data_IF_281318389002
#
_entry.id   IF_281318389002
#
_cell.length_a   1.000
_cell.length_b   1.000
_cell.length_c   1.000
_cell.angle_alpha   90.00
_cell.angle_beta   90.00
_cell.angle_gamma   90.00
#
_symmetry.space_group_name_H-M   'P 1'
#
loop_
_entity.id
_entity.type
_entity.pdbx_description
1 polymer ?
#
# COMPACT_ATOMS: atom_id res chain seq x y z
N UNK A 1 -24.91 -33.64 -8.05
CA UNK A 1 -24.10 -33.54 -6.78
C UNK A 1 -23.14 -32.55 -6.65
N UNK A 2 -23.73 -31.24 -6.24
CA UNK A 2 -23.01 -29.58 -6.60
C UNK A 2 -22.03 -29.75 -5.40
N UNK A 3 -20.43 -29.51 -5.38
CA UNK A 3 -19.48 -29.63 -4.52
C UNK A 3 -19.37 -28.12 -4.16
N UNK A 4 -19.95 -27.56 -3.06
CA UNK A 4 -19.60 -26.36 -2.60
C UNK A 4 -18.33 -26.16 -1.82
N UNK A 5 -17.28 -25.99 -3.04
CA UNK A 5 -16.26 -25.58 -2.67
C UNK A 5 -16.68 -24.59 -1.58
N UNK A 6 -16.20 -24.56 -0.35
CA UNK A 6 -16.50 -23.72 0.95
C UNK A 6 -15.13 -22.94 0.86
N UNK A 7 -14.67 -22.05 -0.37
CA UNK A 7 -13.32 -21.33 0.01
C UNK A 7 -13.34 -20.24 0.94
N UNK A 8 -13.07 -20.89 1.86
CA UNK A 8 -12.39 -19.75 3.39
C UNK A 8 -11.48 -18.56 2.86
N UNK A 9 -11.82 -17.45 3.05
CA UNK A 9 -11.16 -16.59 2.89
C UNK A 9 -10.21 -16.20 3.54
N UNK A 10 -9.03 -16.21 3.17
CA UNK A 10 -7.88 -16.22 3.95
C UNK A 10 -8.02 -14.85 4.11
N UNK A 11 -8.21 -14.45 5.66
CA UNK A 11 -8.29 -12.81 6.04
C UNK A 11 -6.81 -12.20 6.16
N UNK A 12 -5.97 -13.17 6.56
CA UNK A 12 -4.41 -13.05 6.97
C UNK A 12 -3.55 -12.81 5.81
N UNK A 13 -3.85 -14.15 5.06
CA UNK A 13 -2.71 -13.78 3.58
C UNK A 13 -3.02 -13.37 2.41
N UNK A 14 -4.85 -12.56 2.62
CA UNK A 14 -5.51 -12.71 1.11
C UNK A 14 -6.53 -11.87 1.90
N UNK A 15 -6.54 -10.28 2.51
CA UNK A 15 -7.87 -9.83 2.54
C UNK A 15 -8.42 -8.88 1.12
N UNK A 16 -9.64 -9.66 1.18
CA UNK A 16 -9.92 -9.01 -0.70
C UNK A 16 -10.52 -7.44 -0.38
N UNK A 17 -9.45 -6.90 0.17
CA UNK A 17 -9.51 -5.16 0.21
C UNK A 17 -7.96 -5.00 0.25
N UNK A 18 -7.21 -5.38 -0.28
CA UNK A 18 -6.04 -5.45 -0.34
C UNK A 18 -5.59 -5.91 -1.88
N UNK A 19 -6.57 -6.00 -2.51
CA UNK A 19 -6.59 -6.77 -4.25
C UNK A 19 -6.99 -5.36 -5.01
N UNK A 20 -5.68 -4.66 -5.97
CA UNK A 20 -6.50 -3.82 -7.09
C UNK A 20 -6.51 -4.64 -8.30
N UNK A 21 -7.42 -5.84 -8.53
CA UNK A 21 -7.65 -7.02 -10.05
C UNK A 21 -7.06 -7.83 -9.62
N UNK A 22 -5.93 -8.17 -10.12
CA UNK A 22 -5.46 -9.57 -9.96
C UNK A 22 -3.86 -9.49 -9.58
N UNK A 23 -3.25 -8.20 -9.32
CA UNK A 23 -2.06 -8.22 -8.14
C UNK A 23 -2.42 -7.91 -6.69
N UNK A 24 -1.57 -8.61 -5.82
CA UNK A 24 -1.45 -8.30 -4.40
C UNK A 24 -0.93 -6.84 -4.03
N UNK A 25 -1.74 -6.14 -3.80
CA UNK A 25 -0.82 -4.62 -3.17
C UNK A 25 0.14 -5.12 -2.60
N UNK A 26 0.57 -5.92 -1.52
CA UNK A 26 1.57 -6.20 -0.92
C UNK A 26 3.14 -6.35 -1.72
N UNK A 27 2.77 -7.07 -3.34
CA UNK A 27 3.71 -7.88 -3.81
C UNK A 27 4.62 -5.95 -4.65
N UNK A 28 3.16 -5.60 -5.06
CA UNK A 28 3.16 -4.53 -5.92
C UNK A 28 4.18 -2.83 -4.98
N UNK A 29 3.61 -3.03 -3.57
CA UNK A 29 4.62 -2.18 -2.25
C UNK A 29 6.18 -2.95 -1.89
N UNK A 30 6.55 -3.85 -2.31
CA UNK A 30 7.52 -4.63 -2.24
C UNK A 30 8.69 -3.99 -3.33
N UNK A 31 8.17 -4.52 -4.49
CA UNK A 31 8.72 -4.11 -5.52
C UNK A 31 8.88 -2.49 -5.75
N UNK A 32 7.81 -1.69 -5.63
CA UNK A 32 7.90 -0.02 -5.53
C UNK A 32 8.90 0.24 -4.84
N UNK A 33 9.05 -0.45 -3.52
CA UNK A 33 9.69 0.34 -1.93
C UNK A 33 11.20 -0.28 -2.24
N UNK A 34 11.49 -1.29 -3.07
CA UNK A 34 13.08 -1.76 -3.41
C UNK A 34 13.87 -0.67 -3.91
N UNK A 35 13.08 0.23 -4.73
CA UNK A 35 13.61 1.46 -5.48
C UNK A 35 13.90 2.61 -4.85
N UNK A 36 13.56 2.50 -3.68
CA UNK A 36 13.64 3.38 -2.49
C UNK A 36 14.89 3.16 -1.52
N UNK A 37 15.92 4.65 -1.20
CA UNK A 37 16.44 4.30 0.09
C UNK A 37 15.47 3.98 1.29
N UNK A 38 16.39 3.26 2.07
CA UNK A 38 15.26 2.49 3.29
C UNK A 38 14.63 3.65 4.40
N UNK A 39 15.57 4.99 4.22
CA UNK A 39 14.34 5.72 5.14
C UNK A 39 13.17 6.67 4.48
N UNK A 40 13.08 6.34 2.80
CA UNK A 40 12.11 6.59 2.05
C UNK A 40 10.84 6.10 1.86
N UNK A 41 11.39 4.30 1.96
CA UNK A 41 10.67 3.01 1.38
C UNK A 41 9.41 2.93 2.30
N UNK A 42 9.88 2.90 3.63
CA UNK A 42 8.86 2.74 4.74
C UNK A 42 7.64 3.77 4.45
N UNK A 43 7.71 5.15 4.24
CA UNK A 43 6.81 6.03 3.81
C UNK A 43 6.02 5.70 2.25
N UNK A 44 7.08 5.68 1.46
CA UNK A 44 6.43 5.20 0.55
C UNK A 44 5.62 3.95 0.25
N UNK A 45 5.64 2.74 0.75
CA UNK A 45 5.15 1.43 1.02
C UNK A 45 3.52 2.33 1.88
N UNK A 46 3.46 2.78 2.58
CA UNK A 46 2.63 2.99 3.76
C UNK A 46 1.43 3.94 2.37
N UNK A 47 2.21 4.89 1.74
CA UNK A 47 1.31 5.83 1.52
C UNK A 47 0.56 5.07 0.29
N UNK A 48 1.31 4.04 -0.34
CA UNK A 48 0.62 3.16 -1.61
C UNK A 48 -0.70 2.18 -1.14
N UNK A 49 -0.06 2.00 0.21
CA UNK A 49 -1.33 1.15 1.07
C UNK A 49 -2.30 1.74 1.48
N UNK A 50 -2.47 3.05 1.87
CA UNK A 50 -3.51 3.86 2.24
C UNK A 50 -3.98 4.32 0.85
N UNK A 51 -3.42 4.43 -0.58
CA UNK A 51 -4.34 5.19 -1.52
C UNK A 51 -4.94 3.96 -2.22
N UNK A 52 -4.62 3.05 -2.38
CA UNK A 52 -5.13 1.32 -2.85
C UNK A 52 -6.91 1.19 -1.74
N UNK A 53 -6.14 1.38 -0.08
CA UNK A 53 -7.16 1.08 0.78
C UNK A 53 -8.94 2.25 0.65
N UNK A 54 -8.42 3.16 0.37
CA UNK A 54 -8.89 4.57 0.21
C UNK A 54 -10.51 4.10 -0.49
N UNK A 55 -10.69 3.66 -1.44
CA UNK A 55 -11.91 2.95 -1.92
C UNK A 55 -12.88 2.11 -1.55
N UNK A 56 -12.01 1.36 -0.50
CA UNK A 56 -12.73 -0.06 0.12
C UNK A 56 -12.84 0.25 1.50
N UNK A 57 -12.39 1.48 2.17
CA UNK A 57 -12.86 1.23 3.26
C UNK A 57 -12.95 2.73 3.69
N UNK A 58 -11.81 3.83 4.39
CA UNK A 58 -12.14 4.50 4.55
C UNK A 58 -12.00 6.16 4.17
N UNK A 59 -11.67 5.66 2.57
CA UNK A 59 -12.08 7.31 1.59
C UNK A 59 -11.24 8.18 1.77
N UNK A 60 -11.99 9.49 2.21
CA UNK A 60 -10.92 10.38 2.54
C UNK A 60 -10.16 10.55 3.71
N UNK A 61 -10.34 9.88 4.43
CA UNK A 61 -9.63 9.32 5.90
C UNK A 61 -7.98 8.82 5.79
N UNK A 62 -8.37 7.66 4.68
CA UNK A 62 -7.18 7.06 3.98
C UNK A 62 -6.26 7.97 2.93
N UNK A 63 -7.12 8.70 2.55
CA UNK A 63 -6.24 9.82 1.32
C UNK A 63 -5.43 10.67 2.38
N UNK A 64 -6.00 11.11 3.04
CA UNK A 64 -5.84 12.34 4.12
C UNK A 64 -4.29 11.53 5.06
N UNK A 65 -4.06 10.32 5.46
CA UNK A 65 -3.01 9.64 5.57
C UNK A 65 -1.86 8.99 4.25
N UNK A 66 -2.60 9.08 3.13
CA UNK A 66 -1.40 8.71 2.25
C UNK A 66 -0.94 10.15 2.14
N UNK A 67 -1.33 11.34 2.51
CA UNK A 67 -0.74 12.45 2.39
C UNK A 67 0.32 12.60 2.93
N UNK A 68 -0.17 12.81 4.09
CA UNK A 68 0.65 12.99 5.18
C UNK A 68 2.15 11.59 5.56
N UNK A 69 2.16 10.68 4.96
CA UNK A 69 3.19 10.05 4.51
C UNK A 69 4.25 10.38 3.13
N UNK A 70 3.48 10.98 2.05
CA UNK A 70 3.87 11.53 1.04
C UNK A 70 4.55 12.96 1.42
N UNK A 71 4.38 13.41 2.38
CA UNK A 71 5.17 15.02 2.96
C UNK A 71 6.27 14.47 3.38
N UNK A 72 5.96 13.19 3.88
CA UNK A 72 7.41 13.23 5.06
C UNK A 72 8.90 13.35 3.89
N UNK A 73 7.98 12.30 2.51
CA UNK A 73 8.98 11.31 1.56
C UNK A 73 9.83 12.76 1.13
N UNK A 74 8.63 14.07 0.43
CA UNK A 74 9.09 15.15 0.56
C UNK A 74 9.96 15.69 0.59
N UNK A 75 9.68 16.26 1.95
CA UNK A 75 10.46 16.83 2.77
C UNK A 75 11.90 16.55 3.54
N UNK A 76 11.99 15.13 2.92
CA UNK A 76 13.70 14.32 3.24
C UNK A 76 14.14 14.28 1.90
N UNK A 77 12.84 14.71 0.49
CA UNK A 77 13.95 14.25 -1.24
C UNK A 77 14.69 15.21 -1.05
N UNK A 78 14.66 16.45 -0.53
CA UNK A 78 15.48 17.63 -0.76
C UNK A 78 16.51 17.45 -0.37
N UNK A 79 16.55 17.07 1.39
CA UNK A 79 17.85 16.89 1.90
C UNK A 79 18.54 15.93 1.65
N UNK A 80 18.52 14.80 0.35
CA UNK A 80 19.15 13.74 -0.06
C UNK A 80 19.70 14.14 -1.29
N UNK A 81 19.46 14.98 -2.05
CA UNK A 81 19.47 15.47 -3.57
C UNK A 81 20.83 16.78 -3.37
N UNK A 82 20.85 17.88 -2.12
CA UNK A 82 21.60 18.58 -1.88
C UNK A 82 23.05 17.96 -1.64
N UNK A 83 23.73 16.33 -1.84
CA UNK A 83 24.99 15.87 -1.24
C UNK A 83 26.15 15.21 -2.71
#
# INVERSE_FOLDING_TARGET
>A
MTIISNQKVDMINKPPHYTYGDIEIIDFIEQVTAQYPPELAFAIGSAIKYIARANHKNGKEDIDKARWYLQRVFDKWDTNNDK
#
